data_IF_696127104555
#
_entry.id   IF_696127104555
#
_cell.length_a   1.000
_cell.length_b   1.000
_cell.length_c   1.000
_cell.angle_alpha   90.00
_cell.angle_beta   90.00
_cell.angle_gamma   90.00
#
_symmetry.space_group_name_H-M   'P 1'
#
loop_
_entity.id
_entity.type
_entity.pdbx_description
1 polymer ?
#
# COMPACT_ATOMS: atom_id res chain seq x y z
N UNK A 1 -8.42 -5.19 -17.29
CA UNK A 1 -6.58 -4.29 -17.29
C UNK A 1 -5.30 -5.64 -17.47
N UNK A 2 -5.26 -5.85 -18.45
CA UNK A 2 -3.89 -6.59 -18.73
C UNK A 2 -2.20 -6.11 -17.60
N UNK A 3 -1.98 -6.73 -17.27
CA UNK A 3 -0.83 -6.60 -15.99
C UNK A 3 0.50 -7.21 -16.80
N UNK A 4 1.51 -6.41 -17.41
CA UNK A 4 2.75 -6.54 -17.53
C UNK A 4 3.70 -6.42 -16.99
N UNK A 5 4.59 -7.65 -16.85
CA UNK A 5 6.30 -7.70 -15.84
C UNK A 5 6.67 -6.43 -16.25
N UNK A 6 6.86 -5.69 -16.99
CA UNK A 6 7.33 -4.30 -17.80
C UNK A 6 6.31 -3.26 -16.89
N UNK A 7 5.00 -3.40 -16.90
CA UNK A 7 4.51 -2.19 -16.04
C UNK A 7 4.37 -2.06 -14.66
N UNK A 8 5.00 -3.84 -14.09
CA UNK A 8 4.66 -3.54 -12.93
C UNK A 8 6.61 -3.22 -12.30
N UNK A 9 7.32 -3.61 -12.72
CA UNK A 9 8.74 -3.32 -12.49
C UNK A 9 9.07 -1.57 -12.83
N UNK A 10 8.03 -0.83 -14.00
CA UNK A 10 7.71 0.45 -13.84
C UNK A 10 7.91 1.26 -12.64
N UNK A 11 6.41 0.75 -12.22
CA UNK A 11 6.01 1.36 -11.36
C UNK A 11 6.98 0.75 -9.33
N UNK A 12 7.14 -0.46 -9.71
CA UNK A 12 8.24 -0.62 -8.32
C UNK A 12 9.39 0.33 -8.27
N UNK A 13 9.73 0.58 -9.63
CA UNK A 13 11.10 1.81 -9.79
C UNK A 13 10.34 3.49 -9.25
N UNK A 14 9.22 3.34 -9.89
CA UNK A 14 8.83 4.77 -9.75
C UNK A 14 8.46 5.01 -8.24
N UNK A 15 7.73 4.23 -7.68
CA UNK A 15 7.29 4.52 -6.04
C UNK A 15 8.26 3.84 -5.50
N UNK A 16 9.19 2.83 -4.98
CA UNK A 16 10.26 2.66 -4.23
C UNK A 16 11.22 2.86 -4.79
N UNK A 17 12.17 2.88 -5.70
CA UNK A 17 13.40 2.76 -6.48
C UNK A 17 14.02 1.61 -6.57
N UNK A 18 13.51 0.76 -6.35
CA UNK A 18 13.86 -0.91 -6.77
C UNK A 18 13.76 -1.27 -8.03
N UNK A 19 14.80 -2.07 -8.48
CA UNK A 19 15.02 -2.47 -9.86
C UNK A 19 14.23 -3.88 -10.15
N UNK A 20 14.11 -4.68 -9.06
CA UNK A 20 13.43 -5.98 -9.15
C UNK A 20 12.63 -6.29 -7.91
N UNK A 21 12.09 -7.03 -8.17
CA UNK A 21 11.04 -8.05 -6.54
C UNK A 21 12.31 -9.20 -6.18
N UNK A 22 11.81 -9.16 -5.08
CA UNK A 22 12.63 -10.56 -4.11
C UNK A 22 11.57 -11.42 -4.13
N UNK A 23 12.10 -12.42 -4.03
CA UNK A 23 11.14 -13.54 -3.65
C UNK A 23 9.61 -13.97 -4.24
N UNK A 24 8.53 -13.84 -3.55
CA UNK A 24 7.22 -14.30 -4.24
C UNK A 24 6.44 -13.17 -4.47
N UNK A 25 7.24 -11.34 -4.25
CA UNK A 25 7.05 -10.29 -4.36
C UNK A 25 5.96 -9.74 -6.23
N UNK A 26 6.59 -10.70 -6.92
CA UNK A 26 5.81 -10.20 -8.45
C UNK A 26 5.01 -11.11 -8.26
N UNK A 27 4.89 -12.25 -7.80
CA UNK A 27 3.55 -13.26 -7.90
C UNK A 27 2.90 -12.77 -7.07
N UNK A 28 2.81 -12.36 -6.08
CA UNK A 28 1.74 -11.62 -5.08
C UNK A 28 0.92 -10.60 -5.58
N UNK A 29 1.85 -9.94 -6.42
CA UNK A 29 1.55 -8.36 -6.81
C UNK A 29 0.73 -8.79 -7.87
N UNK A 30 0.89 -9.42 -8.91
CA UNK A 30 0.68 -9.86 -10.15
C UNK A 30 -0.90 -10.30 -9.83
N UNK A 31 -0.96 -11.27 -8.78
CA UNK A 31 -2.07 -12.12 -8.00
C UNK A 31 -3.39 -11.12 -7.76
N UNK A 32 -2.74 -10.01 -7.03
CA UNK A 32 -3.65 -9.36 -6.22
C UNK A 32 -4.40 -8.54 -7.52
N UNK A 33 -3.44 -7.73 -8.63
CA UNK A 33 -3.60 -6.32 -9.70
C UNK A 33 -4.61 -7.60 -10.31
N UNK A 34 -4.72 -8.68 -10.89
CA UNK A 34 -5.67 -9.67 -11.45
C UNK A 34 -6.98 -9.86 -10.79
N UNK A 35 -7.14 -9.07 -9.35
CA UNK A 35 -8.35 -9.32 -8.49
C UNK A 35 -8.49 -10.72 -7.97
N UNK A 36 -7.65 -11.57 -7.71
CA UNK A 36 -7.75 -12.77 -7.02
C UNK A 36 -7.48 -12.69 -5.47
N UNK A 37 -8.20 -13.45 -5.00
CA UNK A 37 -7.87 -13.09 -3.16
C UNK A 37 -6.63 -13.97 -2.85
N UNK A 38 -5.84 -13.73 -2.62
CA UNK A 38 -4.36 -14.20 -2.39
C UNK A 38 -4.01 -14.10 -0.59
N UNK A 39 -3.77 -15.58 -0.31
CA UNK A 39 -3.30 -15.86 0.90
C UNK A 39 -1.40 -16.20 0.54
N UNK A 40 -0.65 -15.18 0.84
CA UNK A 40 0.98 -15.78 1.01
C UNK A 40 1.89 -15.55 2.46
N UNK A 41 2.56 -16.67 2.83
CA UNK A 41 3.14 -16.64 3.45
C UNK A 41 4.93 -16.49 3.44
N UNK A 42 5.53 -15.61 4.01
CA UNK A 42 6.67 -14.83 3.39
C UNK A 42 7.65 -14.99 5.05
N UNK A 43 8.63 -15.56 4.59
CA UNK A 43 9.44 -15.03 5.59
C UNK A 43 9.60 -13.58 6.11
N UNK A 44 10.37 -13.25 7.64
CA UNK A 44 10.50 -12.30 8.15
C UNK A 44 11.68 -11.16 7.24
N UNK A 45 11.55 -10.35 6.75
CA UNK A 45 12.54 -9.50 5.70
C UNK A 45 12.19 -9.47 4.40
N UNK A 46 11.14 -10.55 4.37
CA UNK A 46 11.12 -11.45 2.64
C UNK A 46 10.03 -9.74 2.00
N UNK A 47 10.18 -8.45 2.74
CA UNK A 47 9.94 -7.45 1.83
C UNK A 47 7.72 -7.55 1.89
N UNK A 48 7.50 -8.16 2.65
CA UNK A 48 5.68 -8.13 3.13
C UNK A 48 4.80 -7.04 2.73
N UNK A 49 5.56 -6.27 3.19
CA UNK A 49 4.74 -5.02 2.98
C UNK A 49 4.72 -4.12 1.69
N UNK A 50 5.60 -4.53 0.71
CA UNK A 50 5.55 -4.05 -0.85
C UNK A 50 4.48 -4.59 -1.56
N UNK A 51 3.98 -5.75 -1.02
CA UNK A 51 3.31 -6.98 -1.83
C UNK A 51 1.90 -6.26 -1.82
N UNK A 52 1.40 -5.49 -0.77
CA UNK A 52 -0.07 -4.74 -0.71
C UNK A 52 0.10 -3.49 -0.86
N UNK A 53 1.39 -2.90 -0.93
CA UNK A 53 1.37 -1.44 -0.81
C UNK A 53 1.53 -0.92 -2.06
N UNK A 54 2.49 -1.38 -3.12
CA UNK A 54 2.45 -1.37 -4.58
C UNK A 54 1.14 -1.63 -5.68
N UNK A 55 0.06 -2.41 -5.33
CA UNK A 55 -1.11 -2.61 -5.78
C UNK A 55 -1.76 -1.37 -4.89
N UNK A 56 -1.86 -1.01 -4.01
CA UNK A 56 -2.49 -0.18 -3.31
C UNK A 56 -2.33 1.27 -4.25
N UNK A 57 -1.10 1.26 -4.84
CA UNK A 57 -0.94 2.21 -5.55
C UNK A 57 -0.79 2.32 -6.80
N UNK A 58 -0.62 1.31 -7.58
CA UNK A 58 -1.12 1.18 -8.76
C UNK A 58 -3.31 1.15 -9.17
N UNK A 59 -3.85 0.89 -8.52
CA UNK A 59 -5.16 0.84 -8.49
C UNK A 59 -6.24 1.88 -8.40
N UNK A 60 -7.25 2.21 -8.50
CA UNK A 60 -8.18 2.95 -8.16
C UNK A 60 -8.90 3.07 -6.90
N UNK A 61 -8.60 3.56 -5.69
CA UNK A 61 -9.61 3.39 -4.87
C UNK A 61 -8.70 3.55 -3.39
N UNK A 62 -8.87 2.98 -2.70
CA UNK A 62 -8.62 2.65 -0.76
C UNK A 62 -8.51 1.36 -0.72
N UNK A 63 -7.34 0.95 -0.70
CA UNK A 63 -6.91 -0.23 -0.16
C UNK A 63 -7.08 -0.08 1.86
N UNK A 64 -7.57 -1.47 2.28
CA UNK A 64 -7.28 -1.16 3.58
C UNK A 64 -6.68 -2.12 4.35
N UNK A 65 -6.04 -1.98 5.48
CA UNK A 65 -4.61 -2.95 5.78
C UNK A 65 -5.30 -2.91 7.43
N UNK A 66 -5.16 -4.24 7.51
CA UNK A 66 -5.23 -4.66 9.15
C UNK A 66 -4.46 -4.98 9.94
N UNK A 67 -3.96 -4.71 10.53
CA UNK A 67 -3.06 -5.28 11.53
C UNK A 67 -3.12 -4.49 13.09
N UNK A 68 -3.31 -6.04 14.08
CA UNK A 68 -3.13 -5.69 15.38
C UNK A 68 -1.66 -4.72 15.78
N UNK A 69 -0.88 -3.90 15.19
CA UNK A 69 -0.05 -3.47 15.77
C UNK A 69 -0.14 -1.96 15.19
N UNK A 70 0.03 -0.82 16.65
CA UNK A 70 -0.03 0.57 16.52
C UNK A 70 1.05 1.19 15.83
N UNK A 71 2.22 0.39 16.25
CA UNK A 71 3.34 1.29 16.18
C UNK A 71 3.57 0.86 14.32
N UNK A 72 3.59 -0.81 14.27
CA UNK A 72 3.43 -1.04 12.59
C UNK A 72 2.63 -0.12 11.49
N UNK A 73 1.83 -0.10 12.27
CA UNK A 73 0.80 0.74 11.37
C UNK A 73 1.55 2.30 10.90
N UNK A 74 1.56 2.91 12.20
CA UNK A 74 2.40 3.99 11.73
C UNK A 74 3.71 3.94 10.80
N UNK A 75 4.70 3.13 10.57
CA UNK A 75 5.68 3.08 10.41
C UNK A 75 5.43 2.67 8.69
N UNK A 76 4.34 1.74 8.57
CA UNK A 76 4.16 2.15 7.04
C UNK A 76 3.34 2.75 6.32
N UNK A 77 2.36 4.20 7.54
CA UNK A 77 1.89 5.25 7.08
C UNK A 77 2.89 5.78 6.48
N UNK A 78 4.27 6.30 7.22
CA UNK A 78 5.21 7.13 7.23
C UNK A 78 5.76 6.80 5.71
N UNK A 79 6.22 5.38 5.85
CA UNK A 79 6.92 4.93 4.59
C UNK A 79 6.23 5.22 3.16
N UNK A 80 4.62 5.41 3.01
CA UNK A 80 4.09 5.68 1.93
C UNK A 80 4.24 7.37 1.64
N UNK A 81 4.14 7.78 2.85
CA UNK A 81 3.87 9.42 3.01
C UNK A 81 5.56 10.25 2.15
N UNK A 82 6.16 9.32 2.24
CA UNK A 82 8.01 9.44 2.25
C UNK A 82 7.79 9.57 0.95
N UNK A 83 6.90 8.79 -0.80
CA UNK A 83 7.28 8.93 -1.42
C UNK A 83 6.26 9.43 -2.16
N UNK A 84 5.38 10.47 -1.53
CA UNK A 84 4.46 10.94 -2.25
C UNK A 84 4.66 12.56 -1.68
N UNK A 85 4.41 13.75 -2.28
CA UNK A 85 4.16 15.27 -1.75
C UNK A 85 2.39 15.45 -0.99
N UNK A 86 1.81 14.17 -1.26
CA UNK A 86 0.42 14.75 -0.44
C UNK A 86 0.48 13.47 0.29
N UNK A 87 0.40 14.19 1.66
CA UNK A 87 0.81 13.17 2.74
C UNK A 87 -0.83 12.47 3.32
N UNK A 88 -2.03 13.22 2.43
CA UNK A 88 -3.27 12.07 3.00
C UNK A 88 -3.34 10.93 1.65
N UNK A 89 -2.59 10.69 1.34
CA UNK A 89 -2.05 9.59 0.44
C UNK A 89 -2.35 7.88 0.64
N UNK A 90 -2.03 8.39 2.57
CA UNK A 90 -1.60 7.60 3.60
C UNK A 90 -2.38 7.57 4.88
N UNK A 91 -3.80 6.85 5.68
CA UNK A 91 -3.77 7.16 7.14
C UNK A 91 -3.62 6.02 7.95
N UNK A 92 -3.54 6.28 9.15
CA UNK A 92 -3.85 5.24 10.19
C UNK A 92 -5.21 5.81 11.12
N UNK A 93 -6.07 4.74 11.02
CA UNK A 93 -7.38 4.48 11.50
C UNK A 93 -7.12 3.62 12.75
N UNK A 94 -7.49 4.44 14.08
CA UNK A 94 -7.36 3.56 15.32
C UNK A 94 -7.78 4.25 16.14
N UNK A 95 -8.38 4.24 17.62
CA UNK A 95 -8.66 4.52 18.82
C UNK A 95 -7.59 5.59 19.48
N UNK A 96 -6.78 6.13 18.75
CA UNK A 96 -5.41 7.14 19.51
C UNK A 96 -6.03 8.14 18.58
N UNK A 97 -6.93 8.41 17.21
CA UNK A 97 -7.32 9.32 16.67
C UNK A 97 -8.36 10.45 16.89
N UNK A 98 -8.18 11.17 17.54
CA UNK A 98 -9.28 12.77 17.79
C UNK A 98 -10.69 12.54 16.48
N UNK A 99 -11.55 13.33 17.01
CA UNK A 99 -12.24 13.39 15.93
C UNK A 99 -12.51 14.09 14.63
N UNK A 100 -11.35 15.32 14.88
CA UNK A 100 -11.00 15.75 13.72
C UNK A 100 -9.90 14.95 13.00
N UNK A 101 -9.24 14.45 13.50
CA UNK A 101 -8.82 13.65 12.38
C UNK A 101 -9.06 12.50 12.20
N UNK A 102 -10.02 11.64 12.46
CA UNK A 102 -10.94 10.73 11.60
C UNK A 102 -11.96 11.56 10.70
N UNK A 103 -12.03 12.95 10.71
CA UNK A 103 -13.08 13.65 9.86
C UNK A 103 -12.45 13.92 9.10
N UNK A 104 -10.97 14.20 8.92
CA UNK A 104 -10.07 14.29 7.72
C UNK A 104 -9.67 13.16 7.13
N UNK A 105 -9.55 12.21 7.56
CA UNK A 105 -9.51 10.64 7.16
C UNK A 105 -10.27 10.33 6.37
N UNK A 106 -11.65 10.47 6.65
CA UNK A 106 -12.83 10.33 5.43
C UNK A 106 -12.88 11.36 4.67
N UNK A 107 -12.63 12.45 4.78
CA UNK A 107 -12.32 13.53 3.78
C UNK A 107 -11.70 12.77 2.45
N UNK A 108 -10.35 12.73 2.92
CA UNK A 108 -9.58 12.11 1.95
C UNK A 108 -9.91 11.31 1.34
N UNK A 109 -10.73 10.12 1.83
CA UNK A 109 -11.29 8.70 1.22
C UNK A 109 -12.19 9.12 0.17
N UNK A 110 -13.02 10.28 0.54
CA UNK A 110 -14.13 10.66 -0.75
C UNK A 110 -13.60 11.42 -1.65
N UNK A 111 -13.00 12.21 -1.51
CA UNK A 111 -11.95 12.78 -2.39
C UNK A 111 -11.16 12.14 -3.45
N UNK A 112 -10.61 10.97 -3.11
CA UNK A 112 -9.78 10.26 -4.12
C UNK A 112 -8.56 9.79 -3.82
N UNK A 113 -8.05 10.72 -2.95
CA UNK A 113 -6.68 11.32 -2.35
C UNK A 113 -6.07 9.96 -1.64
N UNK A 114 -6.77 9.49 -0.56
CA UNK A 114 -6.04 8.17 -0.10
C UNK A 114 -5.98 6.95 -0.64
N UNK A 115 -4.76 6.28 -0.78
CA UNK A 115 -4.64 5.14 -1.20
C UNK A 115 -4.39 3.75 -0.47
N UNK A 116 -4.34 4.30 0.80
CA UNK A 116 -4.23 3.18 1.98
C UNK A 116 -4.40 3.67 3.53
#
# INVERSE_FOLDING_TARGET
MEISSKSLHKALKSYFGFDGFKGLQESVVTSILSKNDTFAVMPTGGGKSLCYQLPALMQDGTAIVVSPLIALMKNQVDAIRGISENEGIAHVLNSSLNKSEINQVKEDIKRGITKL
#
